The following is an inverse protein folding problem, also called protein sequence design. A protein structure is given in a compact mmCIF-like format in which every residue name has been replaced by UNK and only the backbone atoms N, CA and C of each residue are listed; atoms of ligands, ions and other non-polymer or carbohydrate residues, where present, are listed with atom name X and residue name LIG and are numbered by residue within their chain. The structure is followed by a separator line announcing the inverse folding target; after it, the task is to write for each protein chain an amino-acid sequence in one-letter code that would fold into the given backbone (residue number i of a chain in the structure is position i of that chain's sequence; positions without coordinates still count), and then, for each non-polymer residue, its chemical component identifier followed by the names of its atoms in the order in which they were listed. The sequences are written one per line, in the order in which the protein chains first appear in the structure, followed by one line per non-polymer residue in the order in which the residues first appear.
data_IF_905788939795
#
_entry.id   IF_905788939795
#
_cell.length_a   1.000
_cell.length_b   1.000
_cell.length_c   1.000
_cell.angle_alpha   90.00
_cell.angle_beta   90.00
_cell.angle_gamma   90.00
#
_symmetry.space_group_name_H-M   'P 1'
#
loop_
_entity.id
_entity.type
_entity.pdbx_description
1 polymer ?
#
# COMPACT_ATOMS: atom_id res chain seq x y z
N UNK A 1 -14.78 -19.15 5.22
CA UNK A 1 -15.83 -18.68 5.19
C UNK A 1 -15.57 -17.58 4.08
N UNK A 2 -16.91 -17.25 3.53
CA UNK A 2 -16.96 -16.21 2.47
C UNK A 2 -16.53 -15.05 2.97
N UNK A 3 -16.57 -14.88 3.88
CA UNK A 3 -16.18 -13.75 4.90
C UNK A 3 -14.94 -13.64 4.71
N UNK A 4 -14.07 -13.87 4.82
CA UNK A 4 -12.25 -13.72 5.16
C UNK A 4 -12.12 -13.68 3.53
N UNK A 5 -13.00 -13.74 2.62
CA UNK A 5 -12.34 -14.27 1.11
C UNK A 5 -12.71 -12.60 0.13
N UNK A 6 -13.71 -11.83 0.65
CA UNK A 6 -13.99 -11.11 0.04
C UNK A 6 -15.02 -10.36 0.48
N UNK A 7 -15.77 -10.46 1.86
CA UNK A 7 -17.50 -10.27 2.48
C UNK A 7 -18.43 -10.78 1.65
N UNK A 8 -18.25 -11.68 0.40
CA UNK A 8 -18.65 -12.45 -0.34
C UNK A 8 -20.60 -12.44 0.19
N UNK A 9 -20.59 -13.19 1.49
CA UNK A 9 -21.74 -13.49 2.65
C UNK A 9 -22.67 -12.20 2.75
N UNK A 10 -22.12 -11.05 2.66
CA UNK A 10 -22.35 -9.57 3.04
C UNK A 10 -23.11 -8.70 1.98
N UNK A 11 -22.12 -8.96 1.08
CA UNK A 11 -21.98 -8.32 -0.39
C UNK A 11 -23.80 -8.86 -1.07
N UNK A 12 -23.83 -10.50 -0.79
CA UNK A 12 -24.49 -10.94 -1.45
C UNK A 12 -26.55 -10.94 -0.92
N UNK A 13 -26.31 -10.41 0.57
CA UNK A 13 -27.85 -10.06 1.24
C UNK A 13 -28.26 -8.87 0.40
N UNK A 14 -29.61 -9.57 0.07
CA UNK A 14 -30.98 -8.97 -1.17
C UNK A 14 -31.68 -7.65 0.47
N UNK A 15 -31.93 -6.44 -0.19
CA UNK A 15 -32.92 -5.93 0.23
C UNK A 15 -34.06 -6.16 1.18
N UNK A 16 -34.02 -5.75 2.21
CA UNK A 16 -35.28 -6.75 2.81
C UNK A 16 -35.18 -7.97 3.61
N UNK A 17 -33.57 -8.00 3.55
CA UNK A 17 -33.35 -9.79 4.79
C UNK A 17 -33.62 -9.35 5.98
N UNK A 18 -33.26 -7.72 6.77
CA UNK A 18 -33.10 -7.47 7.67
C UNK A 18 -34.06 -6.49 7.61
N UNK A 19 -35.13 -6.50 8.18
CA UNK A 19 -36.82 -5.97 9.29
C UNK A 19 -36.35 -4.54 10.17
N UNK A 20 -35.72 -4.44 11.00
CA UNK A 20 -34.93 -4.62 12.29
C UNK A 20 -34.33 -3.19 11.78
N UNK A 21 -34.53 -1.60 13.12
CA UNK A 21 -33.88 -0.79 12.63
C UNK A 21 -32.69 -0.58 13.62
N UNK A 22 -32.39 -1.49 14.31
CA UNK A 22 -31.30 -1.39 14.90
C UNK A 22 -30.58 -3.05 14.53
N UNK A 23 -29.18 -2.59 14.69
CA UNK A 23 -28.53 -3.80 14.29
C UNK A 23 -27.68 -3.79 15.50
N UNK A 24 -27.02 -4.71 15.98
CA UNK A 24 -26.15 -5.10 17.10
C UNK A 24 -25.12 -6.39 17.01
N UNK A 25 -23.89 -5.66 15.89
CA UNK A 25 -23.22 -6.80 15.68
C UNK A 25 -22.26 -7.41 17.46
N UNK A 26 -22.38 -8.52 17.65
CA UNK A 26 -21.51 -9.25 18.83
C UNK A 26 -20.30 -9.64 18.63
N UNK A 27 -19.82 -9.83 17.08
CA UNK A 27 -18.42 -10.66 16.63
C UNK A 27 -17.43 -9.30 17.09
N UNK A 28 -17.02 -8.76 18.20
CA UNK A 28 -15.98 -7.92 18.86
C UNK A 28 -15.13 -9.09 19.29
N UNK A 29 -13.53 -8.82 19.37
CA UNK A 29 -13.12 -9.81 19.98
C UNK A 29 -12.45 -9.14 21.12
N UNK A 30 -12.59 -7.77 21.26
CA UNK A 30 -12.25 -6.82 22.59
C UNK A 30 -12.82 -5.97 23.16
N UNK A 31 -13.03 -6.76 24.78
CA UNK A 31 -14.08 -6.01 25.79
C UNK A 31 -13.52 -4.69 26.06
N UNK A 32 -14.65 -4.29 26.65
CA UNK A 32 -14.90 -3.02 26.74
C UNK A 32 -15.25 -1.87 25.41
N UNK A 33 -15.10 -2.59 24.33
CA UNK A 33 -14.78 -1.67 22.83
C UNK A 33 -16.17 -1.64 22.24
N UNK A 34 -16.52 -0.09 22.20
CA UNK A 34 -18.22 -0.14 21.16
C UNK A 34 -17.20 0.53 19.76
N UNK A 35 -17.53 -0.31 18.99
CA UNK A 35 -17.53 -0.03 17.25
C UNK A 35 -18.55 1.02 16.84
N UNK A 36 -18.48 2.33 16.26
CA UNK A 36 -19.16 2.94 15.83
C UNK A 36 -18.97 3.16 14.64
N UNK A 37 -18.43 2.91 13.69
CA UNK A 37 -17.88 3.17 12.38
C UNK A 37 -16.79 2.21 11.83
N UNK A 38 -16.63 2.17 10.58
CA UNK A 38 -15.23 1.08 9.94
C UNK A 38 -15.01 2.37 8.57
N UNK A 39 -14.06 2.14 8.43
CA UNK A 39 -13.38 2.57 6.92
C UNK A 39 -13.80 1.61 5.98
N UNK A 40 -14.17 2.21 4.77
CA UNK A 40 -14.60 1.73 3.29
C UNK A 40 -12.57 1.28 2.80
N UNK A 41 -13.16 0.57 1.74
CA UNK A 41 -12.14 0.46 0.92
C UNK A 41 -12.31 0.22 -1.11
N UNK A 42 -10.95 0.49 -1.38
CA UNK A 42 -11.39 0.31 -2.66
C UNK A 42 -9.64 0.24 -3.16
N UNK A 43 -8.99 -0.88 -3.91
CA UNK A 43 -8.33 -0.87 -4.57
C UNK A 43 -8.18 -0.46 -6.35
N UNK A 44 -6.85 -0.10 -6.31
CA UNK A 44 -6.47 0.03 -7.67
C UNK A 44 -5.42 -0.45 -7.87
N UNK A 45 -5.84 -1.08 -9.60
CA UNK A 45 -4.67 -1.97 -10.14
C UNK A 45 -4.57 -1.16 -11.32
N UNK A 46 -2.95 -0.99 -11.85
CA UNK A 46 -2.53 -0.53 -12.44
C UNK A 46 -1.84 -1.42 -13.50
N UNK A 47 -1.61 -1.82 -14.90
CA UNK A 47 -0.81 -2.77 -15.56
C UNK A 47 -0.06 -2.11 -16.76
N UNK A 48 0.66 -2.07 -16.37
CA UNK A 48 2.16 -1.54 -17.20
C UNK A 48 2.41 -2.90 -18.26
N UNK A 49 1.47 -2.16 -19.85
CA UNK A 49 1.84 -3.77 -20.31
C UNK A 49 3.67 -3.30 -20.90
N UNK A 50 3.92 -4.89 -21.49
CA UNK A 50 5.28 -4.87 -21.68
C UNK A 50 5.61 -4.47 -22.91
N UNK A 51 6.64 -4.08 -23.33
CA UNK A 51 7.53 -3.49 -23.96
C UNK A 51 8.89 -3.53 -23.66
N UNK A 52 9.70 -4.57 -25.03
CA UNK A 52 11.05 -4.73 -24.11
C UNK A 52 12.22 -4.53 -25.58
N UNK A 53 13.54 -4.16 -24.84
CA UNK A 53 14.34 -3.77 -25.79
C UNK A 53 15.50 -4.99 -25.65
N UNK A 54 16.71 -4.83 -26.77
CA UNK A 54 17.24 -6.40 -26.75
C UNK A 54 18.11 -5.25 -25.85
N UNK A 55 18.93 -5.94 -24.19
CA UNK A 55 20.21 -5.40 -23.73
C UNK A 55 21.48 -4.84 -24.65
N UNK A 56 22.02 -3.95 -24.83
CA UNK A 56 23.43 -3.92 -24.91
C UNK A 56 24.55 -4.43 -24.63
N UNK A 57 25.49 -4.82 -25.52
CA UNK A 57 25.98 -5.42 -25.58
C UNK A 57 27.63 -5.08 -23.98
N UNK A 58 27.22 -4.04 -23.76
CA UNK A 58 28.74 -3.34 -22.69
C UNK A 58 27.91 -3.17 -21.41
N UNK A 59 26.29 -3.51 -21.41
CA UNK A 59 25.84 -3.75 -20.31
C UNK A 59 25.66 -4.68 -19.08
N UNK A 60 25.54 -4.89 -17.78
CA UNK A 60 25.09 -5.61 -17.38
C UNK A 60 24.48 -5.51 -16.25
N UNK A 61 23.58 -6.85 -15.77
CA UNK A 61 22.57 -6.44 -14.87
C UNK A 61 23.13 -5.95 -13.23
N UNK A 62 22.36 -5.40 -12.29
CA UNK A 62 22.04 -4.81 -10.79
C UNK A 62 21.20 -5.40 -10.85
N UNK A 63 20.81 -6.19 -9.65
CA UNK A 63 19.89 -6.17 -8.61
C UNK A 63 20.39 -5.66 -7.02
N UNK A 64 19.02 -4.79 -6.87
CA UNK A 64 19.15 -4.26 -5.49
C UNK A 64 17.60 -4.70 -4.65
N UNK A 65 18.00 -4.92 -3.63
CA UNK A 65 16.85 -5.85 -2.46
C UNK A 65 16.77 -4.69 -1.52
N UNK A 66 15.69 -4.60 -0.77
CA UNK A 66 15.17 -4.40 0.28
C UNK A 66 14.37 -5.18 1.07
N UNK A 67 14.83 -5.97 2.20
CA UNK A 67 14.02 -7.25 2.66
C UNK A 67 14.34 -6.91 4.00
N UNK A 68 13.27 -7.75 5.03
CA UNK A 68 13.17 -8.14 6.06
C UNK A 68 12.60 -6.30 6.96
N UNK A 69 12.23 -5.31 5.78
CA UNK A 69 11.12 -4.51 6.89
C UNK A 69 10.17 -5.52 7.67
N UNK A 70 9.44 -4.29 8.89
CA UNK A 70 8.79 -4.42 9.76
C UNK A 70 7.53 -4.89 9.06
N UNK A 71 6.73 -4.08 8.16
CA UNK A 71 5.37 -4.13 7.37
C UNK A 71 4.43 -4.43 8.57
N UNK A 72 3.65 -4.97 8.07
CA UNK A 72 2.36 -5.06 8.84
C UNK A 72 0.67 -4.77 8.03
N UNK A 73 -0.49 -4.91 9.20
CA UNK A 73 -1.32 -4.37 8.40
C UNK A 73 -1.52 -3.27 8.13
N UNK A 74 -2.51 -2.96 6.78
CA UNK A 74 -2.22 -1.68 5.96
C UNK A 74 -3.62 -0.58 6.69
N UNK A 75 -4.76 -1.35 7.92
CA UNK A 75 -4.91 -0.72 8.31
C UNK A 75 -4.45 -0.21 10.21
N UNK A 76 -4.22 -0.96 10.79
CA UNK A 76 -3.80 -1.33 11.77
C UNK A 76 -2.29 -0.69 12.07
N UNK A 77 -1.64 -1.00 11.14
CA UNK A 77 -0.56 -0.37 11.19
C UNK A 77 0.17 1.03 10.37
N UNK A 78 -0.81 1.67 9.69
CA UNK A 78 -0.47 2.18 8.50
C UNK A 78 0.17 3.83 9.21
N UNK A 79 0.03 4.08 10.34
CA UNK A 79 0.38 5.09 11.18
C UNK A 79 1.31 4.75 12.38
N UNK A 80 2.04 3.27 11.95
CA UNK A 80 3.42 3.47 13.15
C UNK A 80 4.57 3.87 12.30
N UNK A 81 4.56 4.42 11.18
CA UNK A 81 5.82 5.10 10.70
C UNK A 81 6.29 3.80 9.95
N UNK A 82 5.99 2.70 9.56
CA UNK A 82 6.64 1.55 9.11
C UNK A 82 7.14 2.09 7.78
N UNK A 83 8.48 1.40 7.41
CA UNK A 83 8.96 1.24 5.60
C UNK A 83 8.34 0.71 4.52
N UNK A 84 7.61 1.02 3.72
CA UNK A 84 7.35 0.27 2.73
C UNK A 84 8.53 0.23 1.39
N UNK A 85 8.87 -1.12 1.46
CA UNK A 85 9.81 -1.72 0.55
C UNK A 85 10.01 -1.20 -0.84
N UNK A 86 8.92 -0.98 -1.48
CA UNK A 86 8.33 -0.87 -3.21
C UNK A 86 8.99 0.64 -3.10
N UNK A 87 8.43 1.23 -1.94
CA UNK A 87 8.54 2.62 -2.12
C UNK A 87 9.96 3.26 -1.97
N UNK A 88 10.83 2.43 -1.20
CA UNK A 88 11.97 2.36 -1.14
C UNK A 88 13.13 2.27 -2.20
N UNK A 89 12.50 1.24 -3.26
CA UNK A 89 13.61 0.80 -4.25
C UNK A 89 12.90 1.89 -5.05
N UNK A 90 11.71 2.18 -5.08
CA UNK A 90 11.01 3.21 -6.42
C UNK A 90 12.25 4.26 -6.27
N UNK A 91 11.75 5.07 -5.30
CA UNK A 91 13.41 6.04 -4.89
C UNK A 91 14.15 6.22 -5.16
N UNK A 92 15.01 5.08 -5.10
CA UNK A 92 16.32 4.76 -5.24
C UNK A 92 16.32 4.63 -7.09
N UNK A 93 15.16 3.59 -7.64
CA UNK A 93 15.56 4.19 -9.27
C UNK A 93 14.95 5.70 -9.81
N UNK A 94 14.73 5.93 -8.99
CA UNK A 94 14.37 7.73 -9.30
C UNK A 94 15.50 8.55 -9.23
N UNK A 95 16.08 8.33 -7.92
CA UNK A 95 17.65 8.98 -7.98
C UNK A 95 18.43 8.69 -8.76
N UNK A 96 19.00 7.42 -9.47
CA UNK A 96 19.28 7.08 -10.80
C UNK A 96 19.34 7.52 -11.98
N UNK A 97 18.18 8.46 -12.19
CA UNK A 97 17.21 8.39 -13.41
C UNK A 97 18.63 9.71 -14.68
N UNK A 98 19.30 10.13 -13.78
CA UNK A 98 19.64 10.99 -15.26
C UNK A 98 21.19 9.71 -15.54
N UNK A 99 21.36 8.69 -15.01
CA UNK A 99 22.38 7.39 -15.81
C UNK A 99 21.63 6.75 -17.13
N UNK A 100 22.33 6.50 -17.90
CA UNK A 100 21.76 5.15 -18.80
C UNK A 100 21.40 3.96 -18.30
N UNK A 101 19.94 3.62 -18.07
CA UNK A 101 19.88 2.28 -17.61
C UNK A 101 18.45 2.14 -17.62
N UNK A 102 18.36 0.63 -17.73
CA UNK A 102 16.68 0.17 -17.88
C UNK A 102 16.36 -0.71 -17.06
N UNK A 103 15.21 -1.07 -17.05
CA UNK A 103 14.62 -1.97 -15.84
C UNK A 103 14.01 -3.01 -16.95
N UNK A 104 14.88 -4.17 -16.17
CA UNK A 104 14.37 -5.61 -16.05
C UNK A 104 13.27 -6.10 -16.06
N UNK A 105 12.84 -5.71 -14.35
CA UNK A 105 12.04 -6.07 -13.65
C UNK A 105 11.65 -5.98 -12.32
N UNK A 106 10.82 -5.59 -11.62
CA UNK A 106 10.81 -4.80 -10.11
C UNK A 106 9.49 -6.36 -9.67
N UNK A 107 9.85 -6.39 -8.49
CA UNK A 107 8.90 -7.57 -7.81
C UNK A 107 9.22 -7.20 -6.05
N UNK A 108 7.42 -6.91 -5.66
CA UNK A 108 7.51 -6.45 -4.06
C UNK A 108 6.15 -6.40 -3.61
N UNK A 109 5.95 -6.58 -2.68
CA UNK A 109 4.55 -6.78 -1.40
C UNK A 109 4.05 -7.96 -2.01
N UNK A 110 2.96 -8.88 -1.53
CA UNK A 110 2.29 -9.64 -2.13
C UNK A 110 0.63 -9.71 -1.57
N UNK A 111 0.14 -8.98 -0.48
CA UNK A 111 -0.94 -8.68 0.35
C UNK A 111 -1.52 -7.26 -0.58
N UNK A 112 -2.98 -7.22 -0.71
CA UNK A 112 -3.34 -5.61 -0.72
C UNK A 112 -3.49 -4.97 0.64
N UNK A 113 -3.49 -5.91 1.67
CA UNK A 113 -4.13 -5.27 3.25
C UNK A 113 -2.47 -5.64 3.81
N UNK A 114 -1.77 -5.57 3.42
CA UNK A 114 -0.09 -5.40 4.08
C UNK A 114 0.59 -4.50 3.35
N UNK A 115 1.51 -4.14 4.24
CA UNK A 115 2.41 -2.94 4.27
C UNK A 115 3.70 -3.59 3.69
N UNK A 116 4.47 -3.68 2.45
CA UNK A 116 5.46 -4.12 1.80
C UNK A 116 6.51 -4.35 3.05
N UNK A 117 7.23 -6.00 2.93
CA UNK A 117 7.95 -5.72 3.98
C UNK A 117 9.56 -6.28 2.81
N UNK A 118 9.44 -6.53 1.50
CA UNK A 118 10.46 -7.01 0.49
C UNK A 118 9.98 -6.74 -0.99
N UNK A 119 11.33 -6.11 -1.10
CA UNK A 119 10.68 -5.91 -2.81
C UNK A 119 12.40 -5.98 -3.46
N UNK A 120 12.14 -6.29 -4.92
CA UNK A 120 13.60 -6.66 -5.35
C UNK A 120 13.62 -5.83 -6.81
N UNK A 121 14.77 -5.09 -7.59
CA UNK A 121 14.70 -4.69 -8.98
C UNK A 121 15.83 -4.81 -9.32
N UNK A 122 15.85 -5.85 -10.62
CA UNK A 122 16.55 -5.78 -11.63
C UNK A 122 16.94 -5.05 -12.60
N UNK A 123 17.83 -4.32 -13.20
CA UNK A 123 17.88 -3.14 -14.34
C UNK A 123 19.07 -3.81 -14.59
N UNK A 124 19.33 -3.02 -16.45
CA UNK A 124 20.64 -3.21 -17.07
C UNK A 124 21.51 -1.89 -16.63
N UNK A 125 22.64 -1.26 -16.73
CA UNK A 125 23.15 -0.43 -16.82
C UNK A 125 24.74 -0.66 -17.73
N UNK A 126 25.28 0.22 -17.95
CA UNK A 126 26.58 0.58 -18.70
C UNK A 126 27.88 -0.18 -17.65
N UNK A 127 28.41 -1.33 -18.03
CA UNK A 127 29.75 -1.50 -17.80
C UNK A 127 30.76 -0.17 -16.67
N UNK A 128 30.45 0.84 -17.49
CA UNK A 128 31.16 1.70 -16.86
C UNK A 128 31.10 2.47 -15.89
N UNK A 129 29.15 2.42 -15.84
CA UNK A 129 28.54 3.34 -15.01
C UNK A 129 28.46 2.23 -13.50
N UNK A 130 29.00 0.92 -13.68
CA UNK A 130 29.04 -0.08 -12.11
C UNK A 130 28.95 0.16 -10.95
N UNK A 131 30.25 1.31 -11.00
CA UNK A 131 30.79 1.62 -9.50
C UNK A 131 29.97 2.67 -9.31
N UNK A 132 29.89 3.73 -10.34
CA UNK A 132 28.98 5.00 -9.88
C UNK A 132 27.37 4.64 -9.28
N UNK A 133 26.63 3.36 -9.59
CA UNK A 133 25.44 2.75 -9.05
C UNK A 133 25.72 2.48 -8.01
N UNK A 134 27.10 1.31 -7.46
CA UNK A 134 27.07 0.88 -6.29
C UNK A 134 27.45 1.81 -4.98
N UNK A 135 28.29 3.25 -5.91
CA UNK A 135 28.42 4.37 -4.90
C UNK A 135 27.20 5.05 -4.15
N UNK A 136 26.03 5.53 -5.13
CA UNK A 136 24.82 6.11 -5.36
C UNK A 136 23.86 5.12 -4.08
N UNK A 137 24.01 3.46 -4.33
CA UNK A 137 23.43 2.57 -3.64
C UNK A 137 23.81 2.90 -1.73
N UNK A 138 25.06 2.79 -1.66
CA UNK A 138 26.03 2.72 -0.46
C UNK A 138 25.17 4.15 -0.01
N UNK A 139 25.33 5.57 -0.65
CA UNK A 139 24.81 6.79 -0.15
C UNK A 139 23.19 7.02 0.04
N UNK A 140 22.33 5.81 -0.56
CA UNK A 140 20.91 5.79 -0.47
C UNK A 140 21.07 4.87 1.30
N UNK A 141 21.63 3.84 1.06
CA UNK A 141 21.36 3.44 2.33
C UNK A 141 21.24 3.74 3.54
N UNK A 142 22.96 5.07 3.69
CA UNK A 142 23.12 5.26 4.83
C UNK A 142 22.25 6.58 5.46
N UNK A 143 21.65 6.90 3.85
CA UNK A 143 20.52 8.00 3.94
C UNK A 143 19.23 7.09 4.39
N UNK A 144 18.69 5.93 4.40
CA UNK A 144 17.44 5.28 4.91
C UNK A 144 17.99 4.93 6.04
N UNK A 145 18.50 4.42 6.45
CA UNK A 145 19.16 3.99 7.87
C UNK A 145 19.25 5.11 8.73
N UNK A 146 20.02 5.74 8.29
CA UNK A 146 19.28 7.65 9.41
C UNK A 146 17.73 7.75 10.27
N UNK A 147 17.04 7.57 8.61
CA UNK A 147 15.49 7.59 8.68
C UNK A 147 15.03 6.86 9.75
N UNK A 148 15.27 5.26 9.24
CA UNK A 148 14.30 3.85 9.89
C UNK A 148 15.23 3.67 10.74
N UNK A 149 16.11 3.44 11.49
CA UNK A 149 17.45 2.89 12.59
C UNK A 149 16.50 2.66 13.37
N UNK A 150 15.52 3.31 13.88
CA UNK A 150 14.62 2.88 15.39
C UNK A 150 13.18 1.87 15.48
N UNK A 151 12.95 2.39 13.63
CA UNK A 151 11.58 1.14 13.57
C UNK A 151 12.10 0.55 13.07
N UNK A 152 13.29 0.42 11.55
CA UNK A 152 12.84 -1.02 11.03
C UNK A 152 14.47 -1.76 11.31
N UNK A 153 14.86 -2.12 12.94
CA UNK A 153 16.10 -3.05 13.25
C UNK A 153 16.55 -3.66 12.38
N UNK A 154 15.72 -4.34 11.72
CA UNK A 154 16.30 -5.72 10.87
C UNK A 154 16.13 -5.41 9.78
N UNK A 155 15.71 -4.55 9.00
CA UNK A 155 15.38 -4.20 7.56
C UNK A 155 16.82 -4.10 6.68
N UNK A 156 17.13 -4.89 5.72
CA UNK A 156 18.63 -5.15 5.22
C UNK A 156 18.35 -4.66 3.42
N UNK A 157 19.39 -4.02 3.00
CA UNK A 157 20.17 -3.28 1.76
C UNK A 157 21.00 -4.14 1.19
N UNK A 158 20.39 -5.01 -0.41
CA UNK A 158 21.94 -5.32 -0.77
C UNK A 158 22.11 -5.24 -1.74
N UNK A 159 23.27 -5.20 -2.94
CA UNK A 159 23.24 -5.42 -4.76
C UNK A 159 23.68 -6.46 -4.50
N UNK A 160 23.45 -7.04 -5.93
CA UNK A 160 24.55 -8.14 -6.79
C UNK A 160 24.45 -7.91 -7.69
N UNK A 161 25.43 -7.87 -8.58
CA UNK A 161 25.89 -8.03 -10.24
C UNK A 161 25.75 -9.16 -10.93
N UNK A 162 24.80 -9.35 -11.87
CA UNK A 162 24.59 -10.42 -12.70
C UNK A 162 24.94 -10.54 -14.43
N UNK A 163 25.26 -11.70 -14.73
CA UNK A 163 25.94 -11.76 -16.22
C UNK A 163 24.46 -10.93 -17.03
N UNK A 164 24.87 -10.09 -18.28
CA UNK A 164 23.52 -9.75 -18.97
C UNK A 164 22.84 -10.75 -19.62
N UNK A 165 21.60 -11.53 -19.76
CA UNK A 165 21.51 -12.45 -20.51
C UNK A 165 19.73 -12.10 -20.55
N UNK A 166 18.68 -11.29 -20.32
CA UNK A 166 17.18 -11.35 -20.28
C UNK A 166 17.16 -9.96 -21.54
N UNK A 167 15.68 -9.66 -21.98
CA UNK A 167 15.31 -8.31 -22.16
C UNK A 167 15.71 -7.29 -21.06
N UNK A 168 15.32 -6.07 -21.56
CA UNK A 168 15.05 -4.82 -20.81
C UNK A 168 13.91 -4.32 -21.03
N UNK A 169 12.86 -3.58 -20.03
CA UNK A 169 11.53 -2.72 -20.78
C UNK A 169 12.41 -1.53 -21.17
N UNK A 170 11.63 -1.23 -22.59
CA UNK A 170 11.75 0.13 -22.81
C UNK A 170 12.13 1.27 -22.54
N UNK A 171 12.65 2.17 -22.69
CA UNK A 171 13.12 3.63 -21.50
C UNK A 171 11.65 4.35 -21.31
N UNK A 172 10.38 4.03 -22.30
CA UNK A 172 9.25 4.46 -22.07
C UNK A 172 8.67 4.25 -20.83
N UNK A 173 8.78 2.68 -20.69
CA UNK A 173 8.16 2.06 -19.80
C UNK A 173 8.78 2.03 -18.60
N UNK A 174 10.13 1.82 -18.56
CA UNK A 174 11.10 1.97 -17.26
C UNK A 174 10.66 3.24 -16.86
N UNK A 175 10.23 4.50 -17.41
CA UNK A 175 10.27 5.52 -17.10
C UNK A 175 8.60 5.58 -16.18
N UNK A 176 7.92 5.20 -16.71
CA UNK A 176 6.42 5.00 -16.11
C UNK A 176 6.50 4.26 -15.12
N UNK A 177 7.21 3.47 -15.08
CA UNK A 177 7.04 2.52 -13.84
C UNK A 177 7.83 3.37 -12.44
N UNK A 178 9.12 3.85 -13.01
CA UNK A 178 10.08 4.72 -11.75
C UNK A 178 9.06 6.09 -11.25
N UNK A 179 8.95 6.84 -12.21
CA UNK A 179 7.47 7.92 -12.18
C UNK A 179 6.18 7.36 -11.11
N UNK A 180 5.81 5.94 -11.18
CA UNK A 180 3.96 5.64 -10.69
C UNK A 180 4.87 4.91 -9.23
N UNK A 181 5.91 4.55 -9.45
CA UNK A 181 6.34 4.17 -7.70
C UNK A 181 6.99 5.63 -6.87
N UNK A 182 7.17 6.65 -7.79
CA UNK A 182 7.64 7.70 -7.08
C UNK A 182 5.98 8.50 -6.44
N UNK A 183 5.40 8.97 -7.55
CA UNK A 183 3.91 10.08 -7.27
C UNK A 183 2.92 9.07 -6.80
N UNK A 184 2.80 7.40 -6.52
CA UNK A 184 1.90 7.18 -5.97
C UNK A 184 2.00 6.60 -4.24
N UNK A 185 1.09 7.75 -3.61
CA UNK A 185 0.91 7.67 -1.86
C UNK A 185 1.08 6.02 -1.69
N UNK A 186 1.68 6.74 -0.24
CA UNK A 186 1.78 5.27 0.54
C UNK A 186 1.79 6.49 2.03
N UNK A 187 0.91 5.71 2.79
CA UNK A 187 0.55 5.49 4.52
C UNK A 187 -0.63 6.70 4.45
N UNK A 188 -0.14 7.03 5.85
CA UNK A 188 -1.61 8.31 6.47
C UNK A 188 -1.86 9.49 5.34
N UNK A 189 -2.68 9.57 5.03
CA UNK A 189 -3.52 10.54 4.00
C UNK A 189 -3.82 12.01 5.02
N UNK A 190 -4.73 11.44 5.54
CA UNK A 190 -5.52 12.32 7.32
C UNK A 190 -5.82 11.41 7.94
N UNK A 191 -5.69 12.19 9.60
CA UNK A 191 -5.79 11.57 10.48
C UNK A 191 -7.35 12.37 11.29
N UNK A 192 -7.73 11.39 11.92
CA UNK A 192 -9.36 11.97 12.36
C UNK A 192 -9.45 13.78 13.10
N UNK A 193 -10.09 14.48 12.62
CA UNK A 193 -10.23 15.48 14.02
C UNK A 193 -11.57 14.95 14.80
N UNK A 194 -12.14 14.32 14.97
CA UNK A 194 -13.05 13.70 15.94
C UNK A 194 -12.50 12.65 17.30
N UNK A 195 -11.66 11.95 16.99
CA UNK A 195 -11.44 10.67 17.83
C UNK A 195 -9.91 11.03 17.50
N UNK A 196 -8.62 11.66 18.20
CA UNK A 196 -7.42 11.25 18.65
C UNK A 196 -6.85 10.03 18.43
N UNK A 197 -5.56 10.09 17.36
CA UNK A 197 -5.03 9.01 17.10
C UNK A 197 -5.54 8.23 16.19
N UNK A 198 -6.98 8.62 15.49
CA UNK A 198 -7.67 7.38 14.46
C UNK A 198 -7.26 7.95 13.05
N UNK A 199 -6.90 7.10 12.38
CA UNK A 199 -6.49 7.52 10.78
C UNK A 199 -7.99 7.53 10.09
N UNK A 200 -8.39 8.68 9.50
CA UNK A 200 -9.59 9.04 8.82
C UNK A 200 -9.42 8.28 7.28
N UNK A 201 -8.22 8.81 6.79
CA UNK A 201 -7.92 8.10 5.12
C UNK A 201 -6.50 7.94 4.95
N UNK A 202 -5.84 6.53 4.33
CA UNK A 202 -4.72 5.91 4.21
C UNK A 202 -4.89 5.22 2.60
N UNK A 203 -3.47 5.15 2.03
CA UNK A 203 -3.46 4.27 1.32
C UNK A 203 -1.84 3.40 1.44
N UNK A 204 -1.76 2.23 0.91
CA UNK A 204 -1.09 1.10 0.72
C UNK A 204 -0.67 1.23 -0.39
N UNK A 205 0.48 1.29 -0.67
CA UNK A 205 1.09 0.49 -2.04
C UNK A 205 1.44 -0.49 -1.72
N UNK A 206 0.83 -1.51 -2.12
CA UNK A 206 0.44 -2.97 -1.59
C UNK A 206 1.04 -4.15 -2.57
N UNK A 207 1.41 -3.74 -3.56
CA UNK A 207 2.66 -4.72 -4.45
C UNK A 207 2.74 -4.22 -6.01
N UNK A 208 3.75 -4.58 -6.28
CA UNK A 208 4.28 -4.78 -7.72
C UNK A 208 4.69 -5.86 -8.23
N UNK A 209 3.94 -6.44 -9.32
CA UNK A 209 4.44 -7.87 -9.96
C UNK A 209 4.54 -8.51 -10.75
N UNK A 210 5.58 -9.27 -11.72
CA UNK A 210 5.56 -9.20 -12.86
C UNK A 210 4.15 -10.40 -12.90
N UNK A 211 3.23 -10.26 -13.81
CA UNK A 211 2.28 -11.20 -14.43
C UNK A 211 1.51 -10.92 -15.98
N UNK A 212 1.94 -12.35 -16.21
CA UNK A 212 1.45 -12.89 -17.38
C UNK A 212 1.82 -11.93 -18.45
N UNK A 213 3.33 -11.23 -18.27
CA UNK A 213 3.56 -10.87 -19.13
C UNK A 213 3.92 -9.48 -19.36
N UNK A 214 3.14 -8.90 -18.34
CA UNK A 214 3.13 -7.34 -17.84
C UNK A 214 3.11 -7.34 -16.49
N UNK A 215 3.37 -5.81 -16.00
CA UNK A 215 3.93 -5.63 -14.37
C UNK A 215 2.75 -5.03 -13.55
N UNK A 216 2.14 -5.96 -12.97
CA UNK A 216 0.97 -4.95 -12.07
C UNK A 216 1.23 -4.70 -10.88
N UNK A 217 0.72 -3.52 -10.98
CA UNK A 217 1.01 -2.48 -9.74
C UNK A 217 -0.16 -2.33 -9.28
N UNK A 218 -0.81 -2.64 -7.40
CA UNK A 218 -1.96 -2.87 -6.75
C UNK A 218 -1.20 -1.83 -5.39
N UNK A 219 -2.51 -0.66 -5.69
CA UNK A 219 -2.82 0.32 -4.55
C UNK A 219 -3.98 0.18 -3.07
N UNK A 220 -4.37 0.14 -2.39
CA UNK A 220 -5.44 -0.03 -1.06
C UNK A 220 -5.60 0.89 -0.97
N UNK A 221 -6.56 1.72 -0.84
CA UNK A 221 -7.03 3.01 -0.39
C UNK A 221 -7.66 2.56 0.87
N UNK A 222 -8.05 3.44 1.22
CA UNK A 222 -9.20 3.44 2.77
C UNK A 222 -9.57 4.34 3.46
N UNK A 223 -10.69 4.88 3.79
CA UNK A 223 -11.78 5.93 4.53
C UNK A 223 -12.94 5.56 5.21
N UNK A 224 -13.11 6.23 6.19
CA UNK A 224 -14.24 7.02 7.31
C UNK A 224 -15.62 7.41 5.88
N UNK A 225 -15.03 8.20 5.08
CA UNK A 225 -15.70 8.84 4.79
C UNK A 225 -15.38 8.80 2.97
N UNK A 226 -16.70 8.32 2.20
CA UNK A 226 -16.83 7.54 0.59
C UNK A 226 -16.64 8.62 -0.23
N UNK A 227 -16.84 10.24 0.04
CA UNK A 227 -16.38 11.25 -0.60
C UNK A 227 -14.75 10.86 -0.42
N UNK A 228 -14.34 11.04 0.70
CA UNK A 228 -12.63 10.93 0.47
C UNK A 228 -11.95 10.16 -0.05
N UNK A 229 -13.00 8.40 0.36
CA UNK A 229 -12.46 7.52 -0.67
C UNK A 229 -12.36 7.39 -1.84
N UNK A 230 -13.20 7.89 -2.03
CA UNK A 230 -13.34 7.88 -3.70
C UNK A 230 -12.61 9.01 -4.52
N UNK A 231 -12.27 10.40 -4.22
CA UNK A 231 -11.18 10.96 -4.67
C UNK A 231 -9.90 10.78 -4.36
N UNK A 232 -9.29 9.54 -3.36
CA UNK A 232 -7.95 9.24 -3.28
C UNK A 232 -8.16 8.05 -4.20
N UNK A 233 -8.94 7.51 -4.53
CA UNK A 233 -8.49 6.26 -5.80
C UNK A 233 -8.51 6.96 -6.73
N UNK A 234 -9.41 7.97 -7.05
CA UNK A 234 -9.22 8.71 -8.35
C UNK A 234 -8.38 9.46 -8.86
N UNK A 235 -7.82 9.83 -7.99
CA UNK A 235 -6.35 10.54 -7.88
C UNK A 235 -5.04 9.69 -8.12
N UNK A 236 -5.80 8.44 -7.33
CA UNK A 236 -4.27 7.30 -7.25
C UNK A 236 -4.61 6.60 -9.43
N UNK A 237 -6.12 6.29 -9.61
CA UNK A 237 -6.56 6.29 -10.71
C UNK A 237 -5.37 6.92 -11.65
N UNK A 238 -5.95 8.37 -11.68
CA UNK A 238 -5.29 9.37 -12.89
C UNK A 238 -3.83 9.28 -12.70
N UNK A 239 -3.28 9.29 -11.45
CA UNK A 239 -1.56 9.30 -11.93
C UNK A 239 -0.95 8.17 -12.31
N UNK A 240 -1.69 7.03 -11.76
CA UNK A 240 -1.22 5.42 -12.58
C UNK A 240 -1.39 5.78 -14.03
N UNK A 241 -2.51 6.20 -14.43
CA UNK A 241 -2.65 6.35 -15.74
C UNK A 241 -1.53 7.32 -16.67
N UNK A 242 -1.72 8.47 -15.90
CA UNK A 242 -0.83 9.32 -16.64
C UNK A 242 1.00 8.82 -16.86
N UNK A 243 1.03 8.02 -16.15
CA UNK A 243 2.49 7.69 -16.30
C UNK A 243 2.50 5.65 -16.98
N UNK A 244 1.52 5.90 -17.38
CA UNK A 244 1.39 5.01 -18.97
C UNK A 244 0.47 3.59 -18.63
N UNK A 245 0.31 3.15 -17.43
CA UNK A 245 -0.56 1.99 -16.87
C UNK A 245 -2.22 2.28 -17.47
N UNK A 246 -2.88 0.77 -17.73
CA UNK A 246 -3.97 0.96 -17.69
C UNK A 246 -4.17 0.38 -15.72
N UNK A 247 -5.24 1.90 -16.02
CA UNK A 247 -5.78 1.61 -14.47
C UNK A 247 -7.19 1.23 -14.43
N UNK A 248 -7.63 0.71 -13.41
CA UNK A 248 -8.83 0.22 -13.02
C UNK A 248 -9.12 0.77 -11.45
N UNK A 249 -10.07 0.63 -10.54
CA UNK A 249 -10.60 0.40 -9.74
C UNK A 249 -11.79 -0.89 -9.39
N UNK A 250 -11.14 -1.40 -8.07
CA UNK A 250 -12.10 -2.71 -7.77
C UNK A 250 -12.13 -2.58 -6.42
N UNK A 251 -12.81 -4.01 -6.17
CA UNK A 251 -13.55 -4.63 -4.65
C UNK A 251 -13.60 -3.39 -3.44
N UNK A 252 -14.59 -2.52 -4.14
CA UNK A 252 -15.38 -1.53 -3.33
C UNK A 252 -15.84 -2.29 -2.57
N UNK A 253 -15.86 -1.91 -0.93
CA UNK A 253 -17.28 -1.73 0.14
C UNK A 253 -17.12 -0.45 0.70
N UNK A 254 -18.33 -0.11 1.29
CA UNK A 254 -18.45 1.35 1.57
C UNK A 254 -17.94 1.79 2.64
N UNK A 255 -17.98 2.88 3.27
CA UNK A 255 -17.53 3.21 4.77
C UNK A 255 -19.18 3.33 5.62
N UNK A 256 -18.36 2.74 6.91
CA UNK A 256 -19.86 3.15 7.84
C UNK A 256 -19.27 3.97 8.74
N UNK A 257 -20.11 5.04 8.22
CA UNK A 257 -19.23 6.61 8.68
C UNK A 257 -19.80 6.67 10.40
N UNK A 258 -18.87 6.95 11.12
CA UNK A 258 -19.23 7.21 12.46
C UNK A 258 -20.11 8.04 12.90
N UNK A 259 -21.15 7.54 13.97
CA UNK A 259 -22.15 8.36 14.47
C UNK A 259 -22.12 8.60 15.75
N UNK A 260 -20.95 9.54 16.52
CA UNK A 260 -21.02 9.78 17.90
C UNK A 260 -22.09 10.34 18.82
N UNK A 261 -23.28 11.34 18.23
CA UNK A 261 -24.91 11.67 18.45
C UNK A 261 -25.59 10.33 18.53
N UNK A 262 -25.39 8.97 17.91
CA UNK A 262 -26.35 8.29 18.15
C UNK A 262 -26.93 8.04 19.21
N UNK A 263 -28.40 7.66 19.71
CA UNK A 263 -29.03 7.60 20.52
C UNK A 263 -28.55 6.09 21.25
N UNK A 264 -28.32 5.04 20.21
CA UNK A 264 -28.06 3.77 20.31
C UNK A 264 -26.88 3.76 20.85
N UNK A 265 -25.87 4.34 20.44
CA UNK A 265 -24.63 4.75 21.53
C UNK A 265 -24.62 5.06 23.12
N UNK A 266 -25.36 6.08 23.09
CA UNK A 266 -25.68 6.70 24.32
C UNK A 266 -26.19 5.15 24.91
N UNK A 267 -27.16 5.00 24.76
CA UNK A 267 -28.08 3.67 25.36
C UNK A 267 -26.84 2.49 26.04
N UNK A 268 -26.16 2.73 24.66
CA UNK A 268 -24.79 1.24 24.92
C UNK A 268 -24.01 1.52 26.17
N UNK A 269 -23.70 2.93 26.23
CA UNK A 269 -22.44 3.32 26.94
C UNK A 269 -23.24 3.13 28.13
N UNK A 270 -24.44 3.79 28.36
CA UNK A 270 -25.32 3.79 29.71
C UNK A 270 -25.27 2.31 30.22
N UNK A 271 -25.53 1.37 29.36
CA UNK A 271 -25.66 0.24 30.14
C UNK A 271 -24.50 -0.57 30.15
N UNK A 272 -23.59 -0.21 29.84
CA UNK A 272 -22.28 -1.15 29.79
C UNK A 272 -21.51 -0.80 31.11
N UNK A 273 -21.73 0.88 31.51
CA UNK A 273 -21.10 1.61 32.88
C UNK A 273 -22.19 0.71 34.17
N UNK A 274 -23.34 0.67 33.51
CA UNK A 274 -24.17 0.12 34.92
C UNK A 274 -23.74 -1.24 34.93
N UNK A 275 -23.64 -2.16 34.20
CA UNK A 275 -23.36 -3.39 34.70
C UNK A 275 -21.61 -3.68 34.84
N UNK A 276 -20.69 -2.77 34.15
CA UNK A 276 -19.28 -3.56 34.46
C UNK A 276 -18.55 -2.08 35.21
N UNK A 277 -19.64 -0.94 35.39
CA UNK A 277 -19.15 -0.09 36.17
C UNK A 277 -17.67 0.96 35.80
N UNK A 278 -17.81 0.64 34.91
CA UNK A 278 -16.81 1.76 33.89
C UNK A 278 -17.34 1.95 32.77
N UNK A 279 -16.67 3.27 31.93
CA UNK A 279 -16.61 3.33 30.77
C UNK A 279 -16.48 2.38 29.65
N UNK A 280 -17.15 2.31 28.49
CA UNK A 280 -16.93 1.93 27.39
C UNK A 280 -15.87 2.31 26.67
N UNK A 281 -14.94 2.09 25.92
CA UNK A 281 -14.12 3.07 24.84
C UNK A 281 -15.20 2.81 23.23
N UNK A 282 -14.93 4.19 23.03
CA UNK A 282 -15.70 4.52 21.31
C UNK A 282 -14.53 4.39 20.56
N UNK A 283 -14.97 3.40 19.33
CA UNK A 283 -13.57 3.14 18.59
C UNK A 283 -14.30 3.07 17.03
N UNK A 284 -13.57 3.10 16.32
CA UNK A 284 -13.62 3.12 14.76
C UNK A 284 -12.79 2.20 13.95
N UNK A 285 -13.27 0.92 13.46
CA UNK A 285 -12.19 0.40 12.69
C UNK A 285 -11.05 1.04 11.44
N UNK A 286 -10.39 1.05 11.14
CA UNK A 286 -9.84 1.67 9.72
C UNK A 286 -9.28 0.74 9.26
#
# INVERSE_FOLDING_TARGET
TAEETGLDGAMALEPGFFTGKVLLNLDSEDEGEIFVGCAGGLDTTAVFHHGYDEICEDFQLEEVFVKDAMGGHSGDDINKGRANAIQLLGRFLYSINDLDWQLVTIDGGNKRNAIAREATALFAVPFADREHIRIDWNIYIAEQEDIWLKEETKMRFDLTSRPAKDKVYTTQLTNGIVQALCQCKHGVIKMSEQIEGVVETSINLASIQPKDGNLVMVSSQRSMYEDQLNALAFETYQTLTECGATAAIYNGYPAWQPRFDSPLLKKAKETYQAIFKREADVKVIH
#
